data_IF_681576877365
#
_entry.id   IF_681576877365
#
_cell.length_a   1.000
_cell.length_b   1.000
_cell.length_c   1.000
_cell.angle_alpha   90.00
_cell.angle_beta   90.00
_cell.angle_gamma   90.00
#
_symmetry.space_group_name_H-M   'P 1'
#
loop_
_entity.id
_entity.type
_entity.pdbx_description
1 polymer ?
#
# COMPACT_ATOMS: atom_id res chain seq x y z
N UNK A 1 -3.43 -4.21 9.12
CA UNK A 1 -1.91 -4.60 8.97
C UNK A 1 -2.32 -4.83 10.76
N UNK A 2 -1.30 -6.36 11.12
CA UNK A 2 -1.31 -6.80 12.53
C UNK A 2 -0.57 -6.00 13.52
N UNK A 3 -1.00 -6.30 14.84
CA UNK A 3 -0.47 -5.38 16.06
C UNK A 3 0.85 -5.75 16.50
N UNK A 4 1.36 -6.73 16.30
CA UNK A 4 2.92 -6.96 16.25
C UNK A 4 3.77 -5.89 14.76
N UNK A 5 3.41 -5.58 13.96
CA UNK A 5 3.82 -4.81 12.72
C UNK A 5 3.95 -3.19 12.87
N UNK A 6 3.02 -2.98 13.99
CA UNK A 6 2.42 -1.72 15.03
C UNK A 6 3.11 -0.93 15.55
N UNK A 7 3.79 -2.07 16.35
CA UNK A 7 5.18 -1.97 17.63
C UNK A 7 6.21 -1.71 17.04
N UNK A 8 6.76 -1.90 15.83
CA UNK A 8 8.21 -2.02 14.83
C UNK A 8 7.82 -0.41 14.32
N UNK A 9 6.65 0.21 14.11
CA UNK A 9 6.81 1.43 13.63
C UNK A 9 6.32 2.88 14.73
N UNK A 10 5.97 2.14 15.83
CA UNK A 10 5.13 3.24 16.52
C UNK A 10 5.93 4.06 17.29
N UNK A 11 7.24 3.45 17.45
CA UNK A 11 8.75 4.19 18.26
C UNK A 11 9.07 5.28 17.36
N UNK A 12 8.79 5.62 15.89
CA UNK A 12 8.88 6.70 15.07
C UNK A 12 7.82 7.35 15.66
N UNK A 13 7.62 7.66 15.91
CA UNK A 13 6.09 8.46 15.90
C UNK A 13 6.80 10.20 16.48
N UNK A 14 6.21 10.97 15.58
CA UNK A 14 6.81 12.52 15.49
C UNK A 14 6.35 13.47 16.80
N UNK A 15 5.35 12.63 17.80
CA UNK A 15 4.88 13.29 18.99
C UNK A 15 4.52 11.88 19.26
N UNK A 16 3.71 12.14 21.01
CA UNK A 16 3.83 11.59 21.80
C UNK A 16 2.65 10.25 21.75
N UNK A 17 1.75 11.21 20.80
CA UNK A 17 0.15 10.45 20.56
C UNK A 17 0.09 9.50 19.05
N UNK A 18 0.92 10.39 18.59
CA UNK A 18 0.69 9.04 16.91
C UNK A 18 1.32 7.71 16.97
N UNK A 19 2.60 7.55 18.37
CA UNK A 19 2.28 5.90 18.10
C UNK A 19 1.39 5.06 18.66
N UNK A 20 0.94 5.75 19.80
CA UNK A 20 -0.19 5.06 20.46
C UNK A 20 -1.28 5.19 19.60
N UNK A 21 -1.86 6.14 19.25
CA UNK A 21 -2.79 6.11 17.79
C UNK A 21 -2.29 4.80 16.90
N UNK A 22 -1.91 4.61 16.32
CA UNK A 22 -1.03 3.46 14.96
C UNK A 22 -1.69 2.30 15.75
N UNK A 23 -1.04 1.97 17.39
CA UNK A 23 -1.10 0.76 18.00
C UNK A 23 -2.84 0.63 18.07
N UNK A 24 -3.61 1.45 18.91
CA UNK A 24 -5.10 1.38 19.24
C UNK A 24 -5.49 1.32 17.36
N UNK A 25 -5.19 2.21 16.30
CA UNK A 25 -5.77 1.88 15.17
C UNK A 25 -5.77 0.27 14.62
N UNK A 26 -4.72 -0.18 14.75
CA UNK A 26 -4.32 -2.02 14.15
C UNK A 26 -5.30 -2.65 15.83
N UNK A 27 -5.13 -2.02 16.64
CA UNK A 27 -5.73 -3.68 17.48
C UNK A 27 -7.44 -3.35 17.11
N UNK A 28 -7.93 -1.74 16.92
CA UNK A 28 -9.19 -1.47 16.98
C UNK A 28 -9.85 -2.53 15.36
N UNK A 29 -8.64 -2.31 14.73
CA UNK A 29 -9.32 -3.39 13.32
C UNK A 29 -9.57 -5.21 13.75
N UNK A 30 -7.97 -5.55 14.01
CA UNK A 30 -8.40 -6.68 14.88
C UNK A 30 -9.73 -7.14 15.59
N UNK A 31 -10.04 -6.02 16.31
CA UNK A 31 -11.40 -6.58 17.33
C UNK A 31 -12.56 -5.86 16.55
N UNK A 32 -12.65 -5.57 15.44
CA UNK A 32 -13.97 -4.77 14.12
C UNK A 32 -13.86 -6.59 13.59
N UNK A 33 -13.02 -7.09 13.24
CA UNK A 33 -12.90 -8.35 12.53
C UNK A 33 -13.15 -9.75 13.23
N UNK A 34 -12.72 -9.17 14.54
CA UNK A 34 -13.82 -10.51 15.49
C UNK A 34 -15.08 -10.67 16.05
N UNK A 35 -15.39 -9.57 15.92
CA UNK A 35 -16.70 -8.86 16.20
C UNK A 35 -17.63 -9.38 15.31
N UNK A 36 -17.04 -9.08 13.82
CA UNK A 36 -18.19 -9.68 13.02
C UNK A 36 -18.05 -11.33 12.91
N UNK A 37 -17.20 -12.05 13.49
CA UNK A 37 -17.07 -13.63 13.30
C UNK A 37 -15.75 -14.25 12.23
N UNK A 38 -15.54 -12.96 11.99
CA UNK A 38 -14.33 -13.14 11.19
C UNK A 38 -12.42 -13.27 11.64
N UNK A 39 -11.77 -13.89 11.18
CA UNK A 39 -10.45 -14.74 11.74
C UNK A 39 -9.67 -13.44 10.55
N UNK A 40 -9.26 -12.29 11.09
CA UNK A 40 -8.22 -11.70 10.20
C UNK A 40 -7.12 -12.82 9.60
N UNK A 41 -6.60 -13.31 10.52
CA UNK A 41 -5.24 -14.70 10.61
C UNK A 41 -6.09 -15.34 9.54
N UNK A 42 -7.50 -15.82 9.69
CA UNK A 42 -8.10 -17.08 8.76
C UNK A 42 -8.17 -16.17 6.88
N UNK A 43 -8.48 -15.13 6.74
CA UNK A 43 -8.53 -14.55 5.97
C UNK A 43 -7.10 -13.92 4.74
N UNK A 44 -5.98 -13.64 5.74
CA UNK A 44 -4.66 -13.12 5.28
C UNK A 44 -3.90 -14.16 6.19
N UNK A 45 -2.92 -14.31 5.25
CA UNK A 45 -2.72 -13.73 3.92
C UNK A 45 -3.36 -14.21 2.91
N UNK A 46 -4.05 -14.33 2.09
CA UNK A 46 -4.86 -14.39 0.58
C UNK A 46 -4.40 -15.90 0.17
N UNK A 47 -5.03 -16.97 -0.08
CA UNK A 47 -4.81 -17.82 -1.24
C UNK A 47 -3.28 -17.73 -2.08
N UNK A 48 -3.56 -16.43 -3.07
CA UNK A 48 -2.86 -16.13 -3.72
C UNK A 48 -1.72 -15.41 -3.03
N UNK A 49 -1.44 -15.00 -2.01
CA UNK A 49 -0.31 -14.64 -1.20
C UNK A 49 0.57 -15.86 -0.63
N UNK A 50 -0.43 -17.17 -0.15
CA UNK A 50 0.22 -18.44 0.43
C UNK A 50 1.25 -18.64 -0.39
N UNK A 51 0.37 -19.23 -1.99
CA UNK A 51 0.99 -19.31 -2.75
C UNK A 51 2.38 -18.52 -3.85
N UNK A 52 2.58 -17.57 -3.03
CA UNK A 52 3.12 -16.37 -3.20
C UNK A 52 4.70 -16.71 -2.60
N UNK A 53 4.44 -17.38 -1.19
CA UNK A 53 5.31 -17.50 -0.28
C UNK A 53 5.17 -16.98 1.17
N UNK A 54 4.50 -16.45 1.43
CA UNK A 54 3.69 -15.98 2.22
C UNK A 54 3.13 -16.88 3.31
N UNK A 55 3.89 -16.75 4.76
CA UNK A 55 3.21 -17.99 5.69
C UNK A 55 2.51 -17.07 6.86
N UNK A 56 2.54 -15.83 6.90
CA UNK A 56 1.95 -15.52 8.10
C UNK A 56 1.23 -14.25 8.10
N UNK A 57 0.51 -13.37 8.59
CA UNK A 57 -0.17 -11.98 8.25
C UNK A 57 0.92 -10.94 9.25
N UNK A 58 1.71 -11.16 9.97
CA UNK A 58 3.02 -10.62 10.41
C UNK A 58 3.60 -10.75 9.54
N UNK A 59 4.41 -11.54 8.66
CA UNK A 59 5.12 -11.26 7.42
C UNK A 59 4.61 -10.18 6.67
N UNK A 60 3.30 -10.54 5.92
CA UNK A 60 2.92 -9.68 5.23
C UNK A 60 2.55 -8.52 5.65
N UNK A 61 2.34 -7.84 6.86
CA UNK A 61 2.49 -6.77 7.73
C UNK A 61 3.50 -6.21 7.98
N UNK A 62 4.97 -7.07 8.29
CA UNK A 62 5.94 -6.05 8.38
C UNK A 62 6.56 -5.57 7.00
N UNK A 63 6.36 -6.60 5.73
CA UNK A 63 6.32 -5.72 4.30
C UNK A 63 5.86 -4.80 4.18
N UNK A 64 4.20 -4.55 4.55
CA UNK A 64 3.52 -3.21 4.76
C UNK A 64 4.50 -1.76 5.32
N UNK A 65 4.23 -2.43 6.56
CA UNK A 65 5.44 -1.29 7.45
C UNK A 65 7.00 -0.73 6.62
N UNK A 66 7.47 -1.83 6.08
CA UNK A 66 8.45 -1.64 5.34
C UNK A 66 8.82 -0.74 4.03
N UNK A 67 7.26 -0.61 3.68
CA UNK A 67 7.07 0.86 2.55
C UNK A 67 7.27 2.31 3.33
N UNK A 68 6.77 1.98 4.37
CA UNK A 68 6.57 3.60 5.04
C UNK A 68 8.03 3.74 5.15
N UNK A 69 9.07 3.37 4.67
CA UNK A 69 10.28 4.05 5.43
C UNK A 69 10.63 4.19 6.37
N UNK A 70 11.63 5.13 6.41
CA UNK A 70 12.37 5.46 8.02
C UNK A 70 11.95 7.13 8.56
N UNK A 71 11.34 7.57 7.95
CA UNK A 71 10.74 8.93 8.40
C UNK A 71 9.76 8.77 9.67
N UNK A 72 9.59 10.29 9.90
CA UNK A 72 8.82 9.94 11.30
C UNK A 72 7.58 10.07 11.13
N UNK A 73 6.28 9.47 11.90
CA UNK A 73 5.32 9.04 12.05
C UNK A 73 4.41 10.13 12.38
N UNK A 74 3.61 10.80 11.58
CA UNK A 74 3.04 12.48 11.92
C UNK A 74 1.66 12.39 12.27
N UNK A 75 0.70 10.81 12.23
CA UNK A 75 -0.33 10.45 13.38
C UNK A 75 -0.87 9.20 12.10
N UNK A 76 -1.87 9.30 12.39
CA UNK A 76 -2.93 8.45 11.53
C UNK A 76 -4.15 9.50 11.58
N UNK A 77 -5.08 8.92 10.02
CA UNK A 77 -5.71 9.70 9.33
C UNK A 77 -6.92 8.52 9.39
N UNK A 78 -8.10 9.04 9.36
CA UNK A 78 -9.14 8.03 8.84
C UNK A 78 -9.28 8.40 7.47
N UNK A 79 -10.27 7.19 7.19
CA UNK A 79 -10.43 7.40 5.28
C UNK A 79 -11.35 8.27 4.87
N UNK A 80 -10.41 8.41 3.65
CA UNK A 80 -10.62 9.83 3.20
C UNK A 80 -10.23 11.32 3.87
N UNK A 81 -9.77 11.27 5.13
CA UNK A 81 -9.36 12.60 5.59
C UNK A 81 -7.62 12.97 5.09
N UNK A 82 -7.71 14.38 4.83
CA UNK A 82 -6.96 14.89 4.25
C UNK A 82 -5.22 14.94 5.78
N UNK A 83 -3.81 15.02 5.36
CA UNK A 83 -2.82 15.43 6.48
C UNK A 83 -3.18 16.82 6.31
N UNK A 84 -2.31 17.06 7.33
CA UNK A 84 -2.93 18.99 7.70
C UNK A 84 -1.63 19.54 7.64
N UNK A 85 -0.03 18.57 7.35
CA UNK A 85 0.92 19.14 7.29
C UNK A 85 2.03 17.61 6.60
N UNK A 86 3.00 18.40 6.27
CA UNK A 86 3.84 17.18 5.13
C UNK A 86 4.62 16.41 6.02
N UNK A 87 4.42 15.29 5.80
CA UNK A 87 5.09 14.15 6.46
C UNK A 87 4.93 12.98 6.48
N UNK A 88 4.87 11.83 7.05
CA UNK A 88 4.58 10.17 6.80
C UNK A 88 3.15 9.82 8.10
N UNK A 89 1.84 9.87 6.87
CA UNK A 89 1.08 9.50 7.50
C UNK A 89 0.23 7.96 7.11
N UNK A 90 -0.59 7.62 8.40
CA UNK A 90 -1.00 6.00 8.08
C UNK A 90 -2.56 6.50 7.93
N UNK A 91 -3.34 6.27 6.87
CA UNK A 91 -4.36 6.30 6.88
C UNK A 91 -5.36 4.74 7.36
N UNK A 92 -6.48 4.90 7.93
CA UNK A 92 -7.28 3.76 8.07
C UNK A 92 -8.03 3.30 6.73
N UNK A 93 -7.71 2.60 6.18
CA UNK A 93 -8.13 2.04 4.80
C UNK A 93 -8.70 0.31 5.06
N UNK A 94 -9.54 -0.39 3.99
CA UNK A 94 -10.06 -1.35 4.21
C UNK A 94 -8.63 -2.32 3.64
N UNK A 95 -8.86 -3.57 3.75
CA UNK A 95 -7.75 -4.12 2.90
C UNK A 95 -8.03 -4.52 1.92
N UNK A 96 -8.83 -4.00 0.62
CA UNK A 96 -9.15 -4.03 0.11
C UNK A 96 -8.47 -2.86 -0.86
N UNK A 97 -7.80 -3.21 -2.55
CA UNK A 97 -6.93 -2.78 -3.07
C UNK A 97 -7.36 -1.73 -3.44
N UNK A 98 -8.92 -1.38 -3.87
CA UNK A 98 -9.13 -0.49 -4.92
C UNK A 98 -9.85 0.69 -4.06
N UNK A 99 -10.26 0.07 -2.52
CA UNK A 99 -11.29 0.92 -2.03
C UNK A 99 -10.24 1.03 -0.88
N UNK A 100 -9.14 1.26 -0.81
CA UNK A 100 -7.88 1.81 -0.36
C UNK A 100 -7.30 2.43 -0.90
N UNK A 101 -6.89 2.78 -2.41
CA UNK A 101 -6.52 3.49 -3.30
C UNK A 101 -7.81 4.67 -3.44
N UNK A 102 -9.24 4.55 -3.62
CA UNK A 102 -9.94 5.63 -3.53
C UNK A 102 -10.08 6.16 -2.16
N UNK A 103 -9.96 5.75 -1.26
CA UNK A 103 -9.75 6.54 0.41
C UNK A 103 -8.47 7.51 0.25
N UNK A 104 -7.34 6.96 -0.10
CA UNK A 104 -6.33 7.85 -0.28
C UNK A 104 -6.16 8.90 -1.06
N UNK A 105 -6.57 8.88 -2.18
CA UNK A 105 -7.01 9.61 -3.79
C UNK A 105 -8.05 10.46 -3.05
N UNK A 106 -9.03 10.27 -2.26
CA UNK A 106 -10.14 11.46 -1.75
C UNK A 106 -9.47 12.43 -0.69
N UNK A 107 -8.47 11.67 -0.01
CA UNK A 107 -7.48 12.39 1.29
C UNK A 107 -7.38 13.40 0.83
N UNK A 108 -6.96 13.06 -0.58
CA UNK A 108 -5.80 14.00 -1.51
C UNK A 108 -4.52 13.89 -2.25
N UNK A 109 -4.15 12.41 -2.30
CA UNK A 109 -3.16 11.54 -2.72
C UNK A 109 -3.03 11.42 -4.23
N UNK A 110 -2.32 12.50 -4.84
CA UNK A 110 -1.81 13.37 -6.18
C UNK A 110 -1.70 11.95 -6.95
N UNK A 111 -0.35 10.64 -6.38
CA UNK A 111 0.42 10.05 -7.19
C UNK A 111 -0.20 8.78 -6.13
N UNK A 112 -0.19 7.35 -6.98
CA UNK A 112 -0.32 6.19 -5.84
C UNK A 112 1.07 5.22 -7.02
N UNK A 113 1.49 4.49 -5.53
CA UNK A 113 2.57 3.55 -5.85
C UNK A 113 2.03 2.31 -5.64
N UNK A 114 1.83 1.45 -6.23
CA UNK A 114 1.03 0.23 -6.49
C UNK A 114 2.26 -0.59 -6.38
N UNK A 115 2.86 -1.58 -5.42
CA UNK A 115 3.75 -2.91 -5.49
C UNK A 115 2.92 -4.28 -5.91
N UNK A 116 2.83 -4.80 -6.64
CA UNK A 116 2.33 -6.59 -7.05
C UNK A 116 3.02 -6.96 -7.32
N UNK A 117 3.06 -8.43 -7.28
CA UNK A 117 3.95 -9.69 -7.30
C UNK A 117 3.26 -10.71 -8.05
N UNK A 118 2.29 -10.27 -8.20
CA UNK A 118 1.23 -10.95 -9.56
C UNK A 118 0.57 -10.02 -10.74
N UNK A 119 1.16 -9.32 -10.94
CA UNK A 119 0.57 -8.04 -11.70
C UNK A 119 -1.04 -7.83 -11.89
N UNK A 120 -1.52 -7.15 -10.54
CA UNK A 120 -2.99 -6.40 -10.55
C UNK A 120 -2.71 -5.47 -11.42
N UNK A 121 -3.89 -5.46 -12.37
CA UNK A 121 -4.06 -4.24 -13.57
C UNK A 121 -4.72 -3.20 -12.40
N UNK A 122 -4.80 -2.86 -11.40
CA UNK A 122 -5.03 -1.49 -10.75
C UNK A 122 -4.76 -0.42 -11.02
N UNK A 123 -5.63 0.49 -11.80
CA UNK A 123 -5.57 1.96 -11.82
C UNK A 123 -6.58 2.54 -10.73
N UNK A 124 -6.77 3.81 -10.78
CA UNK A 124 -7.90 4.95 -10.93
C UNK A 124 -8.49 5.94 -11.61
N UNK A 125 -9.02 6.40 -11.53
CA UNK A 125 -10.40 7.65 -12.70
C UNK A 125 -9.23 8.79 -12.11
N UNK A 126 -9.05 9.24 -10.99
CA UNK A 126 -8.56 10.51 -10.34
C UNK A 126 -7.01 10.84 -10.22
N UNK A 127 -6.03 9.59 -10.09
CA UNK A 127 -4.80 9.62 -9.65
C UNK A 127 -3.96 8.39 -10.20
N UNK A 128 -3.12 9.23 -11.18
CA UNK A 128 -2.11 7.90 -11.67
C UNK A 128 -1.82 6.65 -10.70
N UNK A 129 -1.61 5.92 -11.30
CA UNK A 129 -1.02 4.72 -10.47
C UNK A 129 0.13 3.83 -11.04
N UNK A 130 1.19 4.21 -10.42
CA UNK A 130 2.59 3.58 -10.65
C UNK A 130 3.27 2.00 -10.46
N UNK A 131 2.89 1.35 -11.02
CA UNK A 131 3.32 0.09 -10.76
C UNK A 131 4.12 -0.62 -10.43
N UNK A 132 4.79 -1.29 -9.78
CA UNK A 132 5.99 -1.59 -9.37
C UNK A 132 5.56 -3.29 -9.16
N UNK A 133 6.75 -3.96 -9.98
CA UNK A 133 6.98 -5.58 -9.34
C UNK A 133 8.35 -5.90 -9.11
N UNK A 134 8.88 -6.78 -7.62
CA UNK A 134 9.97 -7.01 -7.34
C UNK A 134 9.93 -8.80 -8.07
N UNK A 135 8.95 -9.33 -8.77
CA UNK A 135 9.02 -10.40 -9.41
C UNK A 135 9.15 -10.38 -10.96
N UNK A 136 10.71 -10.71 -11.21
CA UNK A 136 11.32 -10.38 -12.46
C UNK A 136 10.19 -11.56 -13.39
N UNK A 137 9.64 -13.02 -13.29
CA UNK A 137 8.44 -13.44 -14.10
C UNK A 137 7.45 -12.84 -14.08
N UNK A 138 7.27 -11.90 -13.53
CA UNK A 138 5.54 -10.99 -13.42
C UNK A 138 5.90 -9.87 -14.49
N UNK A 139 7.20 -8.77 -13.95
CA UNK A 139 7.55 -8.28 -15.19
C UNK A 139 7.89 -8.94 -16.84
N UNK A 140 8.28 -10.11 -17.08
CA UNK A 140 8.42 -10.78 -18.03
C UNK A 140 7.31 -11.27 -18.60
N UNK A 141 6.29 -11.50 -18.23
CA UNK A 141 4.91 -11.54 -18.79
C UNK A 141 4.11 -10.35 -19.00
N UNK A 142 3.94 -9.71 -17.96
CA UNK A 142 2.99 -8.11 -18.03
C UNK A 142 3.73 -6.68 -17.94
N UNK A 143 4.84 -6.37 -18.77
CA UNK A 143 5.19 -5.26 -19.18
C UNK A 143 4.93 -4.04 -19.83
N UNK A 144 3.82 -5.03 -20.09
CA UNK A 144 2.49 -3.91 -20.72
C UNK A 144 1.97 -3.08 -19.77
N UNK A 145 1.55 -4.06 -18.92
CA UNK A 145 1.15 -3.49 -17.83
C UNK A 145 1.54 -2.60 -16.06
N UNK A 146 2.85 -3.28 -16.36
CA UNK A 146 3.76 -2.76 -15.09
C UNK A 146 4.93 -2.00 -15.34
N UNK A 147 4.53 -0.81 -14.64
CA UNK A 147 5.59 0.64 -14.85
C UNK A 147 7.05 0.44 -14.39
N UNK A 148 7.74 -0.20 -13.27
CA UNK A 148 8.85 -0.49 -13.69
C UNK A 148 9.25 -1.58 -12.75
N UNK A 149 10.15 -2.20 -13.21
CA UNK A 149 10.77 -4.03 -12.43
C UNK A 149 11.96 -3.26 -11.53
N UNK A 150 11.60 -3.77 -9.96
CA UNK A 150 12.82 -3.87 -8.80
C UNK A 150 13.64 -5.51 -8.69
N UNK A 151 13.18 -6.28 -9.49
CA UNK A 151 13.95 -7.64 -8.98
C UNK A 151 15.43 -7.76 -8.70
N UNK A 152 15.85 -6.67 -9.72
CA UNK A 152 17.35 -6.89 -9.85
C UNK A 152 17.82 -6.48 -8.12
N UNK A 153 16.81 -6.11 -7.55
CA UNK A 153 17.37 -6.17 -6.25
C UNK A 153 17.70 -7.36 -5.77
N UNK A 154 16.76 -8.39 -5.77
CA UNK A 154 16.70 -9.55 -5.47
C UNK A 154 18.13 -10.82 -5.80
N UNK A 155 18.31 -10.75 -6.89
CA UNK A 155 19.61 -10.91 -7.81
C UNK A 155 20.76 -10.36 -7.89
N UNK A 156 20.51 -9.20 -6.44
CA UNK A 156 22.20 -8.55 -5.89
C UNK A 156 22.58 -7.58 -7.36
N UNK A 157 21.56 -7.61 -8.47
CA UNK A 157 21.93 -6.57 -9.34
C UNK A 157 22.48 -5.11 -9.46
N UNK A 158 20.92 -4.79 -8.54
CA UNK A 158 20.78 -3.58 -7.99
C UNK A 158 21.04 -3.41 -6.69
N UNK A 159 21.15 -2.40 -5.78
CA UNK A 159 20.70 -1.82 -4.66
C UNK A 159 19.30 -1.53 -4.14
N UNK A 160 18.91 -1.45 -3.03
CA UNK A 160 17.83 -1.01 -3.42
C UNK A 160 17.52 0.88 -2.97
N UNK A 161 18.88 1.07 -2.74
CA UNK A 161 19.15 2.71 -2.88
C UNK A 161 19.00 3.67 -4.41
N UNK A 162 19.18 2.19 -5.26
CA UNK A 162 19.71 2.36 -6.87
C UNK A 162 18.09 2.53 -7.42
N UNK A 163 17.33 1.22 -6.54
CA UNK A 163 16.20 0.85 -7.59
C UNK A 163 15.06 2.14 -6.91
N UNK A 164 15.33 2.54 -5.48
CA UNK A 164 14.66 3.60 -4.76
C UNK A 164 14.81 5.00 -5.63
N UNK A 165 16.03 5.30 -6.19
CA UNK A 165 16.06 6.39 -7.40
C UNK A 165 15.47 6.27 -8.45
N UNK A 166 15.01 5.02 -9.36
CA UNK A 166 14.72 5.02 -10.15
C UNK A 166 12.89 5.03 -10.06
N UNK A 167 12.44 4.23 -8.91
CA UNK A 167 11.22 4.87 -8.71
C UNK A 167 10.86 6.27 -8.53
N UNK A 168 11.81 7.27 -7.60
CA UNK A 168 11.90 8.78 -7.27
C UNK A 168 11.61 9.46 -8.63
N UNK A 169 13.03 9.03 -9.49
CA UNK A 169 12.44 9.93 -11.07
C UNK A 169 11.14 9.33 -12.14
N UNK A 170 10.38 8.22 -11.82
CA UNK A 170 9.11 7.99 -12.38
C UNK A 170 8.39 9.00 -11.85
N UNK A 171 8.08 9.01 -10.24
CA UNK A 171 7.19 10.05 -9.90
C UNK A 171 7.72 11.46 -10.19
N UNK A 172 8.46 11.37 -10.16
CA UNK A 172 8.78 13.16 -11.18
C UNK A 172 8.80 13.40 -12.19
N UNK A 173 8.73 11.90 -13.46
CA UNK A 173 8.05 12.17 -14.80
C UNK A 173 6.43 12.02 -14.66
N UNK A 174 5.95 11.32 -14.00
CA UNK A 174 4.58 11.23 -13.96
C UNK A 174 3.58 12.67 -13.30
N UNK A 175 4.37 13.48 -12.08
CA UNK A 175 4.33 13.82 -11.82
C UNK A 175 4.11 15.94 -12.53
N UNK A 176 5.35 15.16 -13.95
CA UNK A 176 4.98 16.20 -15.16
C UNK A 176 4.82 16.26 -16.02
N UNK A 177 3.42 15.10 -16.11
CA UNK A 177 2.48 14.58 -17.25
C UNK A 177 3.03 13.54 -17.97
N UNK A 178 4.04 12.46 -17.54
CA UNK A 178 3.96 10.94 -18.15
C UNK A 178 3.12 9.93 -17.85
N UNK A 179 2.12 9.70 -18.48
CA UNK A 179 0.88 8.81 -18.67
C UNK A 179 1.80 7.31 -17.81
N UNK A 180 1.22 6.91 -16.81
CA UNK A 180 1.51 5.27 -16.38
C UNK A 180 0.40 4.38 -17.14
N UNK A 181 1.41 3.24 -17.12
CA UNK A 181 0.33 2.11 -17.70
C UNK A 181 -1.17 1.90 -17.68
N UNK A 182 -0.99 2.13 -16.51
CA UNK A 182 -3.08 2.05 -15.99
C UNK A 182 -3.49 2.87 -17.10
N UNK A 183 -3.08 4.28 -17.29
CA UNK A 183 -3.85 5.40 -18.14
C UNK A 183 -3.72 5.02 -19.00
N UNK A 184 -2.71 4.53 -19.66
CA UNK A 184 -2.52 4.18 -21.00
C UNK A 184 -3.38 3.04 -21.78
N UNK A 185 -3.77 1.71 -20.30
CA UNK A 185 -4.86 0.54 -20.75
C UNK A 185 -6.17 0.84 -20.40
N UNK A 186 -6.30 2.63 -19.86
CA UNK A 186 -7.77 2.68 -19.05
C UNK A 186 -7.95 2.01 -17.95
N UNK A 187 -7.47 1.67 -17.32
CA UNK A 187 -7.47 1.28 -16.15
C UNK A 187 -7.77 2.43 -14.81
N UNK A 188 -9.46 2.47 -14.88
CA UNK A 188 -10.40 2.98 -13.54
C UNK A 188 -10.83 2.58 -12.64
N UNK A 189 -10.17 1.60 -12.15
CA UNK A 189 -10.91 0.80 -10.28
C UNK A 189 -10.83 1.99 -9.88
N UNK A 190 -12.69 2.28 -9.19
CA UNK A 190 -12.76 2.68 -8.27
C UNK A 190 -14.00 2.00 -7.70
N UNK A 191 -13.53 2.10 -6.24
CA UNK A 191 -14.75 1.56 -4.90
C UNK A 191 -14.61 2.40 -3.43
N UNK A 192 -16.07 2.87 -3.09
CA UNK A 192 -15.93 3.55 -2.07
C UNK A 192 -15.75 2.19 -0.79
N UNK A 193 -15.50 2.70 0.10
CA UNK A 193 -15.48 1.85 1.66
C UNK A 193 -16.99 1.99 1.91
N UNK A 194 -17.60 0.64 2.59
CA UNK A 194 -19.06 0.37 2.83
C UNK A 194 -18.85 0.63 3.91
N UNK A 195 -19.69 1.38 5.08
CA UNK A 195 -19.73 1.47 6.50
C UNK A 195 -21.08 0.30 6.65
N UNK A 196 -21.72 -0.07 6.19
CA UNK A 196 -23.10 -0.82 5.99
C UNK A 196 -23.70 -1.30 4.62
N UNK A 197 -24.71 -2.06 4.97
CA UNK A 197 -25.43 -2.94 3.70
C UNK A 197 -26.39 -1.50 2.84
N UNK A 198 -26.36 -1.61 1.97
CA UNK A 198 -26.91 -1.22 0.66
C UNK A 198 -28.37 -2.18 0.95
N UNK A 199 -29.68 -1.38 1.91
CA UNK A 199 -30.53 -1.74 1.70
C UNK A 199 -31.78 -1.74 0.70
#
# INVERSE_FOLDING_TARGET
ASTAAAHVMAPRAATPEAGPQLIDLVGGGEARAKALGEDIRGGQPTPGNIKGGLTTIEEKSLGCMHKAGHAPLQGVLEYADSPTHPGLWIMDTPGQDIESISGMVAGGAQIVIFTTGRGTPAGNPIAPVIKITGNKATWEMMQDNIDIDVSAIMSGEASITQMGEEIYQEILRVANGKTTKSEDLGHNEFSIYKIAPTF
#
